data_IF_884271539401
#
_entry.id   IF_884271539401
#
_cell.length_a   1.000
_cell.length_b   1.000
_cell.length_c   1.000
_cell.angle_alpha   90.00
_cell.angle_beta   90.00
_cell.angle_gamma   90.00
#
_symmetry.space_group_name_H-M   'P 1'
#
loop_
_entity.id
_entity.type
_entity.pdbx_description
1 polymer ?
#
# COMPACT_ATOMS: atom_id res chain seq x y z
N UNK A 1 21.65 8.04 -4.64
CA UNK A 1 20.41 8.51 -3.73
C UNK A 1 19.73 6.55 -4.41
N UNK A 2 18.83 6.60 -3.06
CA UNK A 2 18.20 4.89 -3.39
C UNK A 2 16.89 5.44 -4.51
N UNK A 3 16.39 6.79 -4.47
CA UNK A 3 15.59 6.70 -5.12
C UNK A 3 15.54 7.80 -6.32
N UNK A 4 15.67 7.63 -7.46
CA UNK A 4 16.12 8.30 -8.45
C UNK A 4 15.03 9.94 -8.36
N UNK A 5 15.35 10.40 -8.97
CA UNK A 5 14.28 12.12 -9.25
C UNK A 5 13.15 11.83 -10.74
N UNK A 6 11.93 11.74 -10.14
CA UNK A 6 10.99 11.50 -11.73
C UNK A 6 10.31 13.16 -11.67
N UNK A 7 9.93 13.60 -12.37
CA UNK A 7 9.23 14.22 -13.35
C UNK A 7 7.77 14.25 -12.71
N UNK A 8 7.52 13.15 -13.15
CA UNK A 8 5.64 12.85 -13.26
C UNK A 8 5.18 12.37 -12.06
N UNK A 9 5.93 11.97 -10.53
CA UNK A 9 6.08 11.76 -9.30
C UNK A 9 5.11 12.75 -8.71
N UNK A 10 5.45 14.82 -9.20
CA UNK A 10 4.10 15.75 -8.94
C UNK A 10 2.76 15.35 -9.10
N UNK A 11 2.92 15.13 -10.22
CA UNK A 11 1.81 14.91 -11.43
C UNK A 11 0.60 13.47 -10.64
N UNK A 12 1.53 12.32 -10.10
CA UNK A 12 1.06 11.09 -9.85
C UNK A 12 0.73 11.19 -8.28
N UNK A 13 1.36 12.50 -7.77
CA UNK A 13 0.70 12.47 -6.67
C UNK A 13 -0.37 13.32 -5.96
N UNK A 14 -0.93 14.32 -7.18
CA UNK A 14 -1.91 14.77 -7.00
C UNK A 14 -2.68 14.30 -7.44
N UNK A 15 -2.77 13.32 -8.19
CA UNK A 15 -3.71 12.76 -9.05
C UNK A 15 -4.21 11.43 -7.87
N UNK A 16 -3.63 11.26 -7.39
CA UNK A 16 -3.86 10.14 -6.91
C UNK A 16 -4.86 10.25 -5.18
N UNK A 17 -4.19 11.28 -4.71
CA UNK A 17 -4.72 12.36 -3.82
C UNK A 17 -6.18 12.80 -4.17
N UNK A 18 -6.22 13.53 -5.31
CA UNK A 18 -7.65 13.52 -5.72
C UNK A 18 -8.80 12.68 -6.21
N UNK A 19 -7.99 11.43 -6.59
CA UNK A 19 -8.94 9.97 -6.69
C UNK A 19 -9.41 9.58 -5.47
N UNK A 20 -8.60 9.68 -4.11
CA UNK A 20 -8.60 9.38 -3.12
C UNK A 20 -9.44 10.08 -2.19
N UNK A 21 -9.53 11.78 -2.61
CA UNK A 21 -10.56 12.40 -1.80
C UNK A 21 -12.09 12.33 -2.28
N UNK A 22 -11.87 11.99 -3.56
CA UNK A 22 -12.99 11.75 -4.35
C UNK A 22 -13.43 10.47 -3.61
N UNK A 23 -12.94 9.20 -3.66
CA UNK A 23 -13.36 8.19 -2.89
C UNK A 23 -13.95 8.12 -1.57
N UNK A 24 -12.96 9.17 -0.82
CA UNK A 24 -13.52 9.68 0.69
C UNK A 24 -15.09 10.26 0.70
N UNK A 25 -14.65 11.05 0.12
CA UNK A 25 -16.51 11.95 0.29
C UNK A 25 -17.39 11.02 -0.26
N UNK A 26 -17.38 10.00 -1.17
CA UNK A 26 -18.29 9.33 -1.88
C UNK A 26 -18.66 8.12 -0.19
N UNK A 27 -17.99 7.80 0.26
CA UNK A 27 -17.93 7.09 1.08
C UNK A 27 -18.54 7.91 2.89
N UNK A 28 -18.06 9.25 3.03
CA UNK A 28 -18.26 9.66 4.24
C UNK A 28 -20.15 10.00 3.57
N UNK A 29 -20.41 10.13 2.54
CA UNK A 29 -22.07 10.49 2.21
C UNK A 29 -22.94 9.23 1.87
N UNK A 30 -22.70 8.16 1.59
CA UNK A 30 -23.14 6.84 1.74
C UNK A 30 -24.11 6.68 0.42
N UNK A 31 -22.77 7.49 -0.81
CA UNK A 31 -23.17 7.25 -2.28
C UNK A 31 -23.85 5.88 -2.40
N UNK A 32 -25.00 6.02 -3.27
CA UNK A 32 -25.52 4.61 -3.67
C UNK A 32 -24.00 3.79 -4.68
N UNK A 33 -23.80 4.21 -5.59
CA UNK A 33 -22.64 4.07 -5.95
C UNK A 33 -21.56 3.45 -5.46
N UNK A 34 -21.29 4.13 -4.50
CA UNK A 34 -19.84 2.82 -3.71
C UNK A 34 -20.79 1.91 -3.13
N UNK A 35 -21.62 1.68 -2.68
CA UNK A 35 -22.38 0.53 -2.26
C UNK A 35 -22.92 -0.58 -3.18
N UNK A 36 -23.11 -0.43 -3.97
CA UNK A 36 -23.80 -1.19 -5.44
C UNK A 36 -22.42 -1.65 -5.33
N UNK A 37 -21.11 -0.83 -5.96
CA UNK A 37 -19.80 -1.42 -6.74
C UNK A 37 -19.39 -2.03 -5.42
N UNK A 38 -18.84 -1.91 -3.75
CA UNK A 38 -18.89 -3.21 -2.80
C UNK A 38 -19.89 -4.09 -2.94
N UNK A 39 -20.62 -4.73 -3.38
CA UNK A 39 -21.96 -5.38 -3.08
C UNK A 39 -21.95 -6.37 -4.10
N UNK A 40 -21.70 -5.74 -5.70
CA UNK A 40 -20.97 -6.45 -6.92
C UNK A 40 -19.92 -6.89 -6.60
N UNK A 41 -18.55 -6.48 -6.73
CA UNK A 41 -17.14 -7.10 -6.26
C UNK A 41 -17.38 -8.03 -4.88
N UNK A 42 -18.14 -7.88 -4.13
CA UNK A 42 -18.30 -9.07 -3.45
C UNK A 42 -18.84 -10.19 -3.37
N UNK A 43 -20.27 -9.85 -4.05
CA UNK A 43 -20.48 -11.12 -5.09
C UNK A 43 -20.22 -12.00 -6.40
N UNK A 44 -19.45 -10.57 -6.71
CA UNK A 44 -18.28 -11.81 -7.42
C UNK A 44 -17.18 -12.58 -6.98
N UNK A 45 -16.38 -12.21 -5.88
CA UNK A 45 -15.64 -12.94 -5.18
C UNK A 45 -16.09 -13.71 -4.83
N UNK A 46 -17.38 -13.96 -4.08
CA UNK A 46 -17.82 -15.10 -2.97
C UNK A 46 -18.10 -16.26 -4.05
N UNK A 47 -18.99 -15.96 -5.31
CA UNK A 47 -19.89 -16.54 -5.31
C UNK A 47 -19.23 -17.31 -7.27
N UNK A 48 -18.22 -16.39 -7.85
CA UNK A 48 -17.60 -16.72 -9.19
C UNK A 48 -15.92 -17.03 -8.79
N UNK A 49 -15.26 -16.33 -8.34
CA UNK A 49 -14.17 -16.09 -8.04
C UNK A 49 -13.17 -17.90 -6.98
N UNK A 50 -14.16 -17.45 -6.07
CA UNK A 50 -14.05 -18.79 -5.02
C UNK A 50 -13.73 -20.02 -5.33
N UNK A 51 -14.72 -20.16 -6.55
CA UNK A 51 -14.93 -21.61 -7.38
C UNK A 51 -13.67 -21.87 -8.19
N UNK A 52 -12.96 -20.82 -9.01
CA UNK A 52 -12.31 -20.77 -10.24
C UNK A 52 -10.98 -20.45 -9.83
N UNK A 53 -11.05 -19.27 -8.69
CA UNK A 53 -8.95 -19.39 -8.30
C UNK A 53 -9.00 -19.77 -6.86
N UNK A 54 -9.12 -20.82 -6.22
CA UNK A 54 -9.27 -21.05 -4.40
C UNK A 54 -7.96 -21.36 -4.33
N UNK A 55 -6.85 -21.40 -4.79
CA UNK A 55 -5.71 -21.43 -4.74
C UNK A 55 -5.00 -20.14 -4.84
N UNK A 56 -5.44 -19.16 -5.76
CA UNK A 56 -5.01 -17.90 -5.66
C UNK A 56 -5.53 -16.60 -4.27
N UNK A 57 -6.70 -17.36 -3.94
CA UNK A 57 -7.19 -16.74 -2.87
C UNK A 57 -6.64 -17.11 -1.76
N UNK A 58 -6.38 -18.40 -1.31
CA UNK A 58 -6.72 -19.13 -0.22
C UNK A 58 -4.12 -18.37 -0.32
N UNK A 59 -3.51 -18.30 -1.00
CA UNK A 59 -2.13 -17.76 -1.28
C UNK A 59 -2.11 -16.08 -0.45
N UNK A 60 -3.49 -15.22 -1.23
CA UNK A 60 -3.83 -13.65 -0.50
C UNK A 60 -4.16 -14.28 1.16
N UNK A 61 -4.76 -15.17 1.55
CA UNK A 61 -5.06 -15.20 2.55
C UNK A 61 -4.32 -15.28 3.91
N UNK A 62 -2.78 -16.02 3.47
CA UNK A 62 -2.02 -16.23 4.16
C UNK A 62 -1.14 -15.07 4.37
N UNK A 63 -1.01 -14.37 3.62
CA UNK A 63 -0.30 -12.66 3.59
C UNK A 63 -1.22 -11.76 3.99
N UNK A 64 -2.77 -11.64 4.67
CA UNK A 64 -3.59 -11.11 4.71
C UNK A 64 -3.74 -10.90 6.51
N UNK A 65 -2.51 -10.92 6.78
CA UNK A 65 -2.53 -11.13 8.02
C UNK A 65 -1.43 -9.81 8.98
N UNK A 66 -1.81 -9.27 10.01
CA UNK A 66 -0.14 -7.87 10.45
C UNK A 66 0.63 -8.88 10.94
N UNK A 67 0.64 -10.07 11.36
CA UNK A 67 1.64 -11.06 11.66
C UNK A 67 2.92 -11.25 10.66
N UNK A 68 2.30 -11.18 9.14
CA UNK A 68 3.26 -11.64 8.28
C UNK A 68 4.01 -9.90 7.49
N UNK A 69 3.32 -9.25 7.59
CA UNK A 69 3.58 -8.09 7.02
C UNK A 69 4.31 -6.91 8.07
N UNK A 70 4.30 -7.00 9.29
CA UNK A 70 5.14 -6.45 10.55
C UNK A 70 6.80 -6.94 10.14
N UNK A 71 6.56 -8.53 10.13
CA UNK A 71 8.03 -8.99 10.33
C UNK A 71 8.79 -8.52 9.22
N UNK A 72 8.23 -8.88 7.62
CA UNK A 72 8.93 -8.38 6.54
C UNK A 72 9.09 -6.93 6.37
N UNK A 73 8.13 -5.93 7.03
CA UNK A 73 9.44 -4.35 6.74
C UNK A 73 9.96 -4.50 7.51
N UNK A 74 10.03 -5.23 8.82
CA UNK A 74 11.78 -5.65 9.57
C UNK A 74 12.61 -5.96 9.12
N UNK A 75 12.35 -6.89 8.49
CA UNK A 75 13.27 -7.44 7.31
C UNK A 75 13.80 -6.59 6.41
N UNK A 76 13.26 -5.85 6.08
CA UNK A 76 12.93 -5.28 4.68
C UNK A 76 13.92 -3.66 4.92
N UNK A 77 13.78 -3.58 6.08
CA UNK A 77 14.45 -2.51 6.87
C UNK A 77 16.11 -2.70 7.37
N UNK A 78 15.97 -3.90 7.83
CA UNK A 78 17.62 -4.61 8.17
C UNK A 78 17.89 -4.87 7.19
N UNK A 79 17.78 -5.53 6.07
CA UNK A 79 18.28 -5.43 4.55
C UNK A 79 19.11 -3.88 4.32
N UNK A 80 18.22 -2.72 4.16
CA UNK A 80 18.54 -1.80 3.50
C UNK A 80 19.75 -0.89 4.67
N UNK A 81 19.62 -1.47 5.70
CA UNK A 81 20.60 -1.35 6.82
C UNK A 81 21.94 -1.32 6.47
N UNK A 82 22.19 -2.94 6.67
CA UNK A 82 23.50 -4.14 6.45
C UNK A 82 23.80 -3.60 4.45
N UNK A 83 23.08 -3.40 3.63
CA UNK A 83 23.95 -2.29 2.61
C UNK A 83 23.98 -1.27 2.59
N UNK A 84 24.10 -0.57 3.95
CA UNK A 84 24.85 0.73 3.89
C UNK A 84 23.49 1.96 3.27
N UNK A 85 22.53 1.46 3.04
CA UNK A 85 21.11 2.67 3.15
C UNK A 85 20.39 3.20 4.42
N UNK A 86 20.88 3.66 5.37
CA UNK A 86 20.77 3.41 6.76
C UNK A 86 19.64 4.67 6.46
N UNK A 87 19.55 5.63 6.19
CA UNK A 87 18.75 6.91 6.21
C UNK A 87 17.60 6.01 5.23
N UNK A 88 17.74 5.42 3.90
CA UNK A 88 16.44 4.94 3.68
C UNK A 88 15.95 3.92 4.38
N UNK A 89 16.75 3.50 5.30
CA UNK A 89 16.14 2.34 6.28
C UNK A 89 15.04 2.88 6.97
N UNK A 90 15.81 4.49 8.20
CA UNK A 90 14.85 4.87 8.88
C UNK A 90 13.51 5.45 8.30
N UNK A 91 14.25 6.19 7.20
CA UNK A 91 13.12 6.84 6.38
C UNK A 91 11.85 5.76 5.70
N UNK A 92 12.41 4.84 5.53
CA UNK A 92 11.16 3.78 5.21
C UNK A 92 10.49 3.43 6.66
N UNK A 93 11.11 2.82 7.39
CA UNK A 93 10.00 2.94 9.13
C UNK A 93 8.92 3.86 9.23
N UNK A 94 9.82 5.30 9.29
CA UNK A 94 9.14 6.67 9.52
C UNK A 94 8.08 6.79 8.55
N UNK A 95 7.84 7.13 7.37
CA UNK A 95 6.99 6.54 6.17
C UNK A 95 6.10 5.18 6.69
N UNK A 96 5.99 4.12 7.66
CA UNK A 96 5.09 3.29 7.61
C UNK A 96 4.33 3.89 8.87
N UNK A 97 5.25 4.36 9.73
CA UNK A 97 4.78 4.55 11.38
C UNK A 97 3.67 6.06 10.66
N UNK A 98 4.24 7.14 10.14
CA UNK A 98 3.21 7.68 10.15
C UNK A 98 1.59 7.65 8.79
N UNK A 99 1.94 6.40 7.69
CA UNK A 99 0.77 5.62 6.84
C UNK A 99 -0.50 4.96 7.92
N UNK A 100 0.17 4.74 9.55
CA UNK A 100 -0.48 4.32 10.17
C UNK A 100 -1.34 5.35 11.30
N UNK A 101 -0.55 6.24 11.77
CA UNK A 101 -1.48 7.60 11.85
C UNK A 101 -2.51 8.30 10.95
N UNK A 102 -1.78 8.40 9.75
CA UNK A 102 -2.91 8.90 8.90
C UNK A 102 -3.70 8.09 8.49
N UNK A 103 -3.97 6.88 8.68
CA UNK A 103 -4.48 5.91 8.33
C UNK A 103 -6.16 5.65 9.42
N UNK A 104 -5.30 5.80 10.69
CA UNK A 104 -6.49 5.88 11.78
C UNK A 104 -6.94 7.25 11.69
N UNK A 105 -6.62 8.18 11.93
CA UNK A 105 -7.18 9.96 11.60
C UNK A 105 -8.39 9.65 10.52
N UNK A 106 -7.97 9.52 9.41
CA UNK A 106 -8.84 9.74 8.28
C UNK A 106 -9.90 8.52 8.85
N UNK A 107 -10.17 7.52 9.10
CA UNK A 107 -10.95 6.24 9.58
C UNK A 107 -11.57 6.70 10.78
N UNK A 108 -11.56 7.43 11.56
CA UNK A 108 -12.22 8.52 12.71
C UNK A 108 -12.48 9.84 11.71
N UNK A 109 -12.20 10.49 10.63
CA UNK A 109 -12.85 11.26 10.05
C UNK A 109 -13.80 10.68 9.13
N UNK A 110 -13.39 10.12 8.24
CA UNK A 110 -14.75 9.09 7.46
C UNK A 110 -15.96 8.90 8.23
N UNK A 111 -15.88 8.27 9.42
CA UNK A 111 -16.85 7.36 10.32
C UNK A 111 -17.70 6.74 9.83
N UNK A 112 -17.35 5.59 9.40
CA UNK A 112 -17.68 4.83 8.10
C UNK A 112 -18.61 4.00 9.39
N UNK A 113 -20.14 3.54 9.00
CA UNK A 113 -20.99 2.77 8.93
C UNK A 113 -21.61 2.08 8.11
N UNK A 114 -20.60 0.61 8.54
CA UNK A 114 -21.17 -0.14 7.60
C UNK A 114 -22.81 -0.85 7.91
N UNK A 115 -23.71 -1.14 6.90
CA UNK A 115 -25.20 -1.74 6.86
C UNK A 115 -25.37 -2.85 7.77
N UNK A 116 -24.69 -3.57 6.91
CA UNK A 116 -24.40 -5.44 6.63
C UNK A 116 -23.08 -5.87 7.41
N UNK A 117 -22.14 -5.33 7.68
CA UNK A 117 -20.87 -6.37 7.66
C UNK A 117 -20.33 -6.31 9.30
N UNK A 118 -19.72 -6.94 9.96
CA UNK A 118 -18.95 -7.12 11.04
C UNK A 118 -18.11 -5.78 11.28
N UNK A 119 -18.70 -5.18 12.19
CA UNK A 119 -17.75 -3.91 12.41
C UNK A 119 -16.53 -3.77 12.83
N UNK A 120 -16.25 -4.77 12.65
CA UNK A 120 -14.10 -5.47 13.23
C UNK A 120 -13.75 -5.02 11.80
N UNK A 121 -12.71 -3.89 11.75
CA UNK A 121 -11.82 -3.95 10.98
C UNK A 121 -11.75 -3.19 9.59
N UNK A 122 -13.04 -2.11 9.71
CA UNK A 122 -13.25 -2.22 8.20
C UNK A 122 -12.55 -0.19 8.42
N UNK A 123 -11.31 0.00 7.81
CA UNK A 123 -10.74 1.04 7.68
C UNK A 123 -11.14 1.74 6.48
N UNK A 124 -10.79 2.95 5.56
CA UNK A 124 -10.48 3.34 4.44
C UNK A 124 -9.40 4.23 4.51
N UNK A 125 -8.62 4.24 4.58
CA UNK A 125 -7.85 3.24 3.49
C UNK A 125 -7.77 2.18 4.34
N UNK A 126 -7.66 0.70 3.99
CA UNK A 126 -6.96 -0.03 4.51
C UNK A 126 -5.90 -0.43 4.67
N UNK A 127 -5.37 -0.01 6.16
CA UNK A 127 -3.83 -0.25 6.67
C UNK A 127 -3.01 -1.27 6.08
N UNK A 128 -3.26 -2.45 6.36
CA UNK A 128 -2.74 -3.65 5.50
C UNK A 128 -2.37 -3.74 4.13
N UNK A 129 -3.40 -3.69 3.46
CA UNK A 129 -3.08 -3.08 2.13
C UNK A 129 -2.10 -1.98 1.71
N UNK A 130 -1.82 -0.90 2.51
CA UNK A 130 -1.08 0.34 2.40
C UNK A 130 0.00 -0.11 2.63
N UNK A 131 0.69 -1.11 3.57
CA UNK A 131 1.59 -1.22 4.01
C UNK A 131 2.33 -2.33 2.73
N UNK A 132 1.26 -3.26 2.54
CA UNK A 132 2.04 -4.30 1.43
C UNK A 132 2.28 -3.31 0.36
N UNK A 133 1.06 -2.54 -0.16
CA UNK A 133 1.55 -1.65 -1.24
C UNK A 133 3.12 -0.73 -0.90
N UNK A 134 3.53 -0.38 -0.05
CA UNK A 134 4.50 0.50 0.22
C UNK A 134 5.79 -0.09 0.20
N UNK A 135 5.32 -1.35 0.86
CA UNK A 135 6.59 -2.76 1.09
C UNK A 135 7.01 -3.53 -0.54
N UNK A 136 5.62 -3.59 -1.10
CA UNK A 136 6.08 -3.59 -2.74
C UNK A 136 6.49 -2.74 -3.44
N UNK A 137 6.16 -1.41 -3.53
CA UNK A 137 6.87 -0.38 -4.11
C UNK A 137 8.29 0.09 -4.21
N UNK A 138 8.64 -0.21 -2.63
CA UNK A 138 10.07 -0.11 -2.46
C UNK A 138 11.11 -1.61 -2.94
N UNK A 139 10.17 -2.73 -3.45
CA UNK A 139 10.98 -3.88 -3.76
C UNK A 139 10.45 -3.23 -5.54
N UNK A 140 10.05 -2.60 -6.05
CA UNK A 140 10.06 -2.23 -7.28
C UNK A 140 11.23 -1.26 -7.70
N UNK A 141 11.41 -0.21 -6.72
CA UNK A 141 12.95 0.37 -6.80
C UNK A 141 13.74 0.00 -6.81
N UNK A 142 14.07 -1.42 -5.94
CA UNK A 142 15.39 -2.39 -5.69
C UNK A 142 15.66 -2.60 -7.05
N UNK A 143 14.79 -3.66 -7.45
CA UNK A 143 14.62 -4.11 -8.62
C UNK A 143 15.72 -4.04 -9.90
N UNK A 144 15.73 -2.83 -10.27
CA UNK A 144 16.58 -2.42 -11.16
C UNK A 144 17.98 -2.62 -11.07
N UNK A 145 18.22 -2.89 -9.41
CA UNK A 145 19.70 -2.63 -9.01
C UNK A 145 20.40 -4.71 -8.92
N UNK A 146 19.17 -4.94 -8.74
CA UNK A 146 19.58 -6.49 -8.51
C UNK A 146 19.03 -7.31 -9.99
N UNK A 147 18.52 -7.11 -11.00
CA UNK A 147 18.00 -7.24 -12.55
C UNK A 147 18.54 -6.60 -13.34
N UNK A 148 19.58 -7.22 -14.34
CA UNK A 148 19.51 -6.26 -15.33
C UNK A 148 18.72 -6.07 -16.61
N UNK A 149 17.87 -7.56 -16.59
CA UNK A 149 16.80 -7.58 -18.01
C UNK A 149 15.60 -6.67 -18.00
N UNK A 150 15.23 -6.28 -18.61
CA UNK A 150 14.10 -5.40 -18.66
C UNK A 150 12.62 -6.32 -18.56
N UNK A 151 13.20 -6.94 -19.31
CA UNK A 151 12.19 -8.36 -20.04
C UNK A 151 11.51 -8.89 -18.19
N UNK A 152 12.19 -9.40 -17.39
CA UNK A 152 12.37 -9.89 -16.34
C UNK A 152 11.97 -9.11 -14.75
N UNK A 153 12.49 -7.67 -15.38
CA UNK A 153 11.69 -7.16 -13.96
C UNK A 153 10.45 -6.18 -14.62
N UNK A 154 9.59 -6.26 -15.75
CA UNK A 154 8.39 -6.08 -16.21
C UNK A 154 7.76 -7.48 -15.52
N UNK A 155 8.41 -8.51 -15.76
CA UNK A 155 7.31 -10.25 -15.56
C UNK A 155 7.02 -9.79 -14.12
N UNK A 156 8.44 -9.30 -13.22
CA UNK A 156 8.24 -9.19 -11.66
C UNK A 156 7.53 -8.20 -11.22
N UNK A 157 7.15 -6.85 -11.80
CA UNK A 157 6.38 -6.17 -11.47
C UNK A 157 4.97 -6.46 -11.72
N UNK A 158 4.82 -7.34 -12.77
CA UNK A 158 3.10 -7.69 -12.77
C UNK A 158 3.08 -9.00 -11.51
N UNK A 159 3.53 -9.58 -11.57
CA UNK A 159 3.68 -10.56 -10.57
C UNK A 159 3.57 -9.49 -9.20
N UNK A 160 4.39 -9.00 -9.03
CA UNK A 160 3.96 -7.86 -7.58
C UNK A 160 2.81 -7.42 -7.31
N UNK A 161 2.12 -6.74 -8.57
CA UNK A 161 0.56 -6.61 -8.73
C UNK A 161 -0.42 -7.16 -8.56
N UNK A 162 -0.42 -8.34 -8.99
CA UNK A 162 -1.01 -9.38 -8.83
C UNK A 162 -1.55 -10.27 -7.51
N UNK A 163 0.17 -9.93 -6.82
CA UNK A 163 0.36 -10.94 -5.32
C UNK A 163 -0.88 -9.63 -4.52
N UNK A 164 -0.45 -8.50 -4.53
CA UNK A 164 -0.92 -7.25 -4.16
C UNK A 164 -2.74 -7.68 -4.50
N UNK A 165 -3.23 -7.84 -5.25
CA UNK A 165 -4.24 -7.95 -5.87
C UNK A 165 -4.58 -9.48 -5.14
N UNK A 166 -3.92 -10.35 -4.95
CA UNK A 166 -4.36 -11.61 -4.24
C UNK A 166 -4.80 -11.16 -2.85
N UNK A 167 -4.61 -10.55 -1.94
CA UNK A 167 -4.18 -10.17 -0.71
C UNK A 167 -5.78 -9.23 -0.46
N UNK A 168 -6.00 -8.57 -1.60
CA UNK A 168 -6.99 -7.62 -1.49
C UNK A 168 -8.70 -8.15 -1.88
N UNK A 169 -8.34 -9.59 -2.66
CA UNK A 169 -9.54 -10.31 -3.18
C UNK A 169 -9.52 -11.38 -1.97
N UNK A 170 -8.51 -11.70 -0.95
CA UNK A 170 -9.00 -12.53 -0.03
C UNK A 170 -9.41 -12.27 1.23
N UNK A 171 -9.04 -10.73 1.53
CA UNK A 171 -9.44 -9.85 2.16
C UNK A 171 -10.83 -9.99 2.15
N UNK A 172 -11.39 -9.64 0.89
CA UNK A 172 -13.11 -9.34 0.47
C UNK A 172 -13.66 -10.35 0.38
N UNK A 173 -13.08 -11.63 0.60
CA UNK A 173 -13.59 -13.01 0.58
C UNK A 173 -14.13 -13.61 2.19
N UNK A 174 -13.07 -12.74 3.07
CA UNK A 174 -13.15 -13.26 4.05
C UNK A 174 -14.41 -12.40 4.70
N UNK A 175 -14.73 -11.45 4.32
CA UNK A 175 -15.36 -10.11 4.60
C UNK A 175 -14.77 -9.20 5.88
N UNK A 176 -13.42 -9.00 5.46
CA UNK A 176 -12.46 -8.33 6.52
C UNK A 176 -12.87 -7.07 5.41
N UNK A 177 -12.99 -6.59 4.84
CA UNK A 177 -13.04 -5.71 3.92
C UNK A 177 -13.47 -4.98 2.94
N UNK A 178 -13.91 -4.44 2.53
CA UNK A 178 -15.37 -3.88 1.48
C UNK A 178 -14.43 -3.60 0.22
N UNK A 179 -14.42 -3.87 -0.99
CA UNK A 179 -13.55 -3.42 -2.13
C UNK A 179 -13.58 -1.84 -2.29
N UNK A 180 -14.04 -0.77 -1.69
CA UNK A 180 -13.64 0.55 -1.56
C UNK A 180 -12.83 0.88 -0.64
N UNK A 181 -12.62 0.13 0.49
CA UNK A 181 -11.23 0.20 1.49
C UNK A 181 -9.93 -0.30 0.51
N UNK A 182 -9.92 -1.19 -0.64
CA UNK A 182 -9.11 -1.34 -1.41
C UNK A 182 -8.23 -0.64 -1.92
N UNK A 183 -9.87 0.16 -2.93
CA UNK A 183 -9.65 1.21 -3.55
C UNK A 183 -8.85 2.61 -2.98
N UNK A 184 -9.42 2.96 -1.49
CA UNK A 184 -8.73 3.32 -1.04
C UNK A 184 -6.94 3.41 0.03
N UNK A 185 -7.21 2.39 -0.10
CA UNK A 185 -5.70 1.56 -0.13
C UNK A 185 -4.51 1.77 -0.94
N UNK A 186 -4.91 1.62 -2.55
CA UNK A 186 -4.38 1.90 -3.82
C UNK A 186 -3.89 3.41 -3.39
N UNK A 187 -4.95 4.45 -3.92
CA UNK A 187 -4.92 5.29 -3.83
C UNK A 187 -4.12 6.29 -2.89
N UNK A 188 -4.61 6.18 -1.37
CA UNK A 188 -3.96 6.72 -0.42
C UNK A 188 -2.54 6.09 -0.28
N UNK A 189 -2.23 5.29 -0.34
CA UNK A 189 -0.99 4.02 -0.64
C UNK A 189 -0.40 4.50 -1.55
N UNK A 190 -0.31 5.31 -2.54
CA UNK A 190 0.30 5.60 -3.81
C UNK A 190 0.55 7.01 -3.74
N UNK A 191 -0.70 7.91 -3.31
CA UNK A 191 -0.60 9.57 -3.07
C UNK A 191 0.92 9.61 -1.98
N UNK A 192 0.58 9.07 -0.53
CA UNK A 192 1.79 8.79 0.53
C UNK A 192 2.84 8.55 0.00
N UNK A 193 3.07 7.38 -1.05
CA UNK A 193 4.59 6.73 -1.13
C UNK A 193 4.87 7.88 -2.10
N UNK A 194 4.08 8.23 -3.01
CA UNK A 194 4.50 9.57 -4.08
C UNK A 194 5.17 11.07 -2.91
N UNK A 195 4.17 11.52 -2.17
CA UNK A 195 4.89 12.18 -1.12
C UNK A 195 6.06 12.06 -0.45
N UNK A 196 6.09 10.62 0.07
CA UNK A 196 7.15 10.03 1.23
C UNK A 196 8.74 10.48 0.62
N UNK A 197 8.56 9.85 -0.61
CA UNK A 197 9.91 9.80 -1.72
C UNK A 197 10.48 11.42 -1.96
N UNK A 198 9.29 12.05 -2.54
CA UNK A 198 9.60 13.13 -2.64
C UNK A 198 10.39 14.32 -0.83
N UNK A 199 10.08 13.65 -0.16
CA UNK A 199 10.55 14.57 0.72
C UNK A 199 12.19 13.50 1.20
N UNK A 200 11.69 12.44 1.20
CA UNK A 200 13.76 11.54 1.40
C UNK A 200 14.52 12.24 0.40
N UNK A 201 14.04 12.54 -1.44
CA UNK A 201 15.15 12.98 -2.45
C UNK A 201 14.99 14.50 -1.65
N UNK A 202 14.44 15.30 -0.76
CA UNK A 202 14.56 17.12 -0.92
C UNK A 202 15.85 16.74 0.61
N UNK A 203 15.23 16.05 1.02
CA UNK A 203 15.69 16.43 2.84
C UNK A 203 16.89 15.34 3.02
N UNK A 204 16.83 13.70 2.15
CA UNK A 204 18.39 13.04 3.18
C UNK A 204 19.62 12.97 2.53
N UNK A 205 20.10 13.74 2.07
CA UNK A 205 21.21 14.51 2.25
C UNK A 205 21.73 15.37 3.55
N UNK A 206 20.58 16.40 4.05
CA UNK A 206 20.60 16.86 5.07
C UNK A 206 20.42 16.56 6.51
N UNK A 207 19.40 15.22 6.18
CA UNK A 207 19.33 14.18 7.01
C UNK A 207 20.86 13.43 7.32
N UNK A 208 21.19 13.33 6.59
CA UNK A 208 22.81 12.09 6.52
C UNK A 208 23.77 13.04 7.60
N UNK A 209 23.65 14.71 7.44
CA UNK A 209 24.80 15.66 7.61
C UNK A 209 24.50 16.21 9.19
N UNK A 210 22.83 15.86 9.34
CA UNK A 210 22.95 16.42 10.73
C UNK A 210 22.59 15.16 11.85
N UNK A 211 22.49 14.16 10.90
CA UNK A 211 22.45 13.04 12.05
C UNK A 211 24.07 12.27 12.41
N UNK A 212 24.82 12.94 11.60
CA UNK A 212 26.50 12.28 11.39
C UNK A 212 26.28 10.66 10.98
N UNK A 213 25.18 10.18 9.97
CA UNK A 213 24.91 8.66 9.42
C UNK A 213 25.68 8.57 8.62
N UNK A 214 26.67 7.62 8.43
CA UNK A 214 27.98 7.22 7.36
C UNK A 214 27.08 5.74 6.98
N UNK A 215 26.97 6.49 5.82
CA UNK A 215 26.26 5.32 4.91
C UNK A 215 25.69 6.10 3.28
N UNK A 216 25.05 5.28 2.75
CA UNK A 216 24.84 5.51 1.24
C UNK A 216 23.50 6.44 1.34
N UNK A 217 23.49 7.17 0.33
CA UNK A 217 21.84 8.33 0.18
C UNK A 217 20.96 7.92 -1.08
#
# INVERSE_FOLDING_TARGET
>A
MLIPPDKLRKILMITFGVIFVFIGIQVRFHMIFMQVLDATVDFAVNNILSSKIPLYLKLGSLFSHYWVIVPLIGVMVAFLYLINYKIAAWWFVITQLIAMLLTWVITIILRIHWQNGPKIGETIPNLLLVWWLQLLLLLVIIMPYLVKSRKIQVTINIVIGLFWLSIMLARIQSHHMAFTSGLGAITFGYFWWQFSTQQYYKRARHWQKVLEIDGRV
#
